data_IF_694485246854
#
_entry.id   IF_694485246854
#
_cell.length_a   1.000
_cell.length_b   1.000
_cell.length_c   1.000
_cell.angle_alpha   90.00
_cell.angle_beta   90.00
_cell.angle_gamma   90.00
#
_symmetry.space_group_name_H-M   'P 1'
#
loop_
_entity.id
_entity.type
_entity.pdbx_description
1 polymer ?
#
# COMPACT_ATOMS: atom_id res chain seq x y z
N UNK A 1 -8.21 -2.46 -19.79
CA UNK A 1 -8.25 -3.60 -18.37
C UNK A 1 -8.38 -3.19 -17.26
N UNK A 2 -7.87 -1.92 -16.45
CA UNK A 2 -8.14 -1.82 -15.07
C UNK A 2 -9.55 -1.46 -14.66
N UNK A 3 -10.04 -1.08 -15.80
CA UNK A 3 -11.78 -0.56 -15.76
C UNK A 3 -12.75 -1.72 -15.51
N UNK A 4 -12.42 -2.82 -16.26
CA UNK A 4 -13.16 -3.93 -16.49
C UNK A 4 -13.18 -4.70 -14.84
N UNK A 5 -11.92 -4.77 -14.63
CA UNK A 5 -11.47 -5.73 -13.24
C UNK A 5 -11.94 -4.80 -12.14
N UNK A 6 -11.78 -3.44 -12.02
CA UNK A 6 -12.79 -3.07 -10.57
C UNK A 6 -13.84 -3.10 -11.22
N UNK A 7 -14.59 -3.06 -12.04
CA UNK A 7 -15.94 -3.45 -12.53
C UNK A 7 -16.39 -4.87 -11.93
N UNK A 8 -15.47 -5.75 -12.42
CA UNK A 8 -15.54 -6.93 -12.28
C UNK A 8 -16.03 -7.56 -10.59
N UNK A 9 -14.87 -6.76 -10.32
CA UNK A 9 -14.61 -7.08 -8.36
C UNK A 9 -15.92 -6.52 -7.67
N UNK A 10 -16.42 -5.35 -8.31
CA UNK A 10 -17.57 -4.62 -7.45
C UNK A 10 -18.80 -5.64 -8.19
N UNK A 11 -19.20 -5.91 -8.79
CA UNK A 11 -20.11 -6.61 -9.47
C UNK A 11 -20.52 -8.26 -8.57
N UNK A 12 -18.78 -8.84 -8.25
CA UNK A 12 -18.95 -9.74 -7.55
C UNK A 12 -19.41 -9.54 -5.98
N UNK A 13 -18.86 -8.38 -5.91
CA UNK A 13 -19.11 -8.43 -4.10
C UNK A 13 -20.45 -8.15 -3.88
N UNK A 14 -21.50 -7.77 -4.78
CA UNK A 14 -22.53 -7.21 -5.09
C UNK A 14 -23.91 -8.30 -5.01
N UNK A 15 -23.20 -9.56 -5.67
CA UNK A 15 -23.77 -10.57 -5.87
C UNK A 15 -23.79 -11.42 -4.57
N UNK A 16 -22.85 -11.65 -3.94
CA UNK A 16 -22.32 -11.53 -2.48
C UNK A 16 -23.44 -11.33 -1.50
N UNK A 17 -23.60 -10.60 -1.61
CA UNK A 17 -24.76 -9.46 -0.72
C UNK A 17 -25.72 -9.65 -1.16
N UNK A 18 -26.50 -9.78 -2.10
CA UNK A 18 -27.67 -9.97 -2.91
C UNK A 18 -28.25 -11.33 -2.15
N UNK A 19 -27.39 -11.86 -2.85
CA UNK A 19 -27.59 -13.38 -2.58
C UNK A 19 -28.01 -14.02 -0.83
N UNK A 20 -26.61 -13.25 -0.48
CA UNK A 20 -26.50 -13.70 1.18
C UNK A 20 -27.74 -13.18 2.01
N UNK A 21 -28.62 -11.75 0.95
CA UNK A 21 -29.94 -11.42 1.64
C UNK A 21 -30.91 -12.33 1.70
N UNK A 22 -30.78 -12.70 0.38
CA UNK A 22 -32.07 -14.15 -0.33
C UNK A 22 -31.98 -15.26 0.56
N UNK A 23 -30.92 -16.01 0.68
CA UNK A 23 -30.57 -16.78 1.39
C UNK A 23 -30.94 -16.59 3.21
N UNK A 24 -30.83 -15.61 3.87
CA UNK A 24 -30.99 -14.64 4.99
C UNK A 24 -32.70 -14.67 4.94
N UNK A 25 -33.36 -14.14 3.71
CA UNK A 25 -35.00 -14.19 3.65
C UNK A 25 -34.97 -15.36 3.81
N UNK A 26 -34.69 -16.30 2.73
CA UNK A 26 -35.37 -17.49 2.42
C UNK A 26 -35.54 -18.30 3.67
N UNK A 27 -33.94 -18.36 4.54
CA UNK A 27 -33.92 -18.86 5.69
C UNK A 27 -34.92 -18.51 6.92
N UNK A 28 -35.19 -17.07 7.01
CA UNK A 28 -36.08 -17.03 7.84
C UNK A 28 -37.42 -17.40 7.94
N UNK A 29 -37.77 -17.68 6.40
CA UNK A 29 -39.20 -17.97 6.33
C UNK A 29 -39.21 -19.14 6.69
N UNK A 30 -38.46 -19.79 5.93
CA UNK A 30 -38.71 -21.41 6.15
C UNK A 30 -38.56 -21.75 8.31
N UNK A 31 -37.58 -21.10 8.44
CA UNK A 31 -37.77 -20.92 10.02
C UNK A 31 -39.46 -20.98 10.70
N UNK A 32 -39.92 -20.23 10.00
CA UNK A 32 -40.83 -19.78 10.68
C UNK A 32 -42.47 -20.54 10.08
N UNK A 33 -41.84 -21.74 9.46
CA UNK A 33 -42.91 -22.87 8.66
C UNK A 33 -43.28 -21.95 7.44
N UNK A 34 -43.33 -21.27 6.34
CA UNK A 34 -43.32 -21.01 5.55
C UNK A 34 -42.89 -21.45 4.44
N UNK A 35 -43.23 -22.82 4.14
CA UNK A 35 -42.47 -23.52 2.91
C UNK A 35 -43.43 -23.39 2.14
N UNK A 36 -42.95 -23.46 0.45
CA UNK A 36 -42.82 -23.12 -0.94
C UNK A 36 -41.80 -23.58 -1.69
N UNK A 37 -42.06 -24.50 -2.47
CA UNK A 37 -41.41 -24.94 -3.59
C UNK A 37 -40.75 -24.10 -4.54
N UNK A 38 -41.23 -22.59 -4.41
CA UNK A 38 -40.48 -22.07 -5.40
C UNK A 38 -39.48 -21.12 -4.81
N UNK A 39 -39.46 -21.28 -3.12
CA UNK A 39 -38.87 -20.46 -2.32
C UNK A 39 -37.76 -21.49 -2.16
N UNK A 40 -38.13 -22.42 -2.04
CA UNK A 40 -37.04 -23.31 -1.73
C UNK A 40 -36.37 -23.84 -3.18
N UNK A 41 -36.73 -23.89 -4.14
CA UNK A 41 -35.49 -24.00 -4.94
C UNK A 41 -35.01 -22.61 -5.38
N UNK A 42 -35.35 -21.15 -4.69
CA UNK A 42 -34.65 -20.11 -5.09
C UNK A 42 -33.32 -20.39 -4.06
N UNK A 43 -33.92 -20.54 -2.69
CA UNK A 43 -32.79 -20.61 -1.69
C UNK A 43 -31.13 -21.51 -2.42
N UNK A 44 -32.06 -22.83 -2.72
CA UNK A 44 -30.82 -23.64 -3.32
C UNK A 44 -29.84 -23.68 -4.04
N UNK A 45 -30.80 -23.06 -5.23
CA UNK A 45 -29.71 -22.36 -6.05
C UNK A 45 -28.97 -20.99 -5.61
N UNK A 46 -29.91 -20.47 -5.04
CA UNK A 46 -28.69 -18.71 -4.36
C UNK A 46 -28.12 -19.65 -3.82
N UNK A 47 -27.78 -20.79 -2.51
CA UNK A 47 -26.65 -20.66 -2.19
C UNK A 47 -25.42 -21.72 -2.86
N UNK A 48 -25.73 -22.47 -4.09
CA UNK A 48 -25.45 -22.64 -5.14
C UNK A 48 -24.19 -21.61 -5.81
N UNK A 49 -24.78 -20.40 -5.92
CA UNK A 49 -24.31 -19.66 -6.80
C UNK A 49 -23.20 -18.66 -6.13
N UNK A 50 -24.15 -18.46 -4.68
CA UNK A 50 -22.95 -17.86 -3.14
C UNK A 50 -21.84 -18.71 -3.38
N UNK A 51 -21.80 -20.23 -3.22
CA UNK A 51 -20.89 -21.09 -3.14
C UNK A 51 -19.62 -20.65 -4.26
N UNK A 52 -20.02 -20.71 -5.47
CA UNK A 52 -19.21 -20.29 -6.37
C UNK A 52 -18.87 -18.83 -6.06
N UNK A 53 -19.57 -17.81 -6.43
CA UNK A 53 -19.21 -16.42 -6.25
C UNK A 53 -18.34 -16.04 -5.18
N UNK A 54 -18.49 -16.95 -4.18
CA UNK A 54 -17.26 -17.18 -2.35
C UNK A 54 -16.14 -17.28 -2.88
N UNK A 55 -15.98 -18.63 -3.08
CA UNK A 55 -14.33 -18.93 -4.04
C UNK A 55 -14.01 -18.08 -5.29
N UNK A 56 -14.95 -17.88 -6.57
CA UNK A 56 -14.22 -16.85 -6.58
C UNK A 56 -13.48 -15.40 -6.13
N UNK A 57 -14.51 -14.61 -5.30
CA UNK A 57 -14.24 -13.73 -4.71
C UNK A 57 -12.55 -14.08 -3.33
N UNK A 58 -12.36 -14.97 -3.18
CA UNK A 58 -11.68 -15.66 -2.44
C UNK A 58 -10.08 -15.63 -3.44
N UNK A 59 -10.36 -16.35 -4.87
CA UNK A 59 -9.06 -16.16 -5.55
C UNK A 59 -8.96 -14.97 -5.76
N UNK A 60 -9.62 -13.97 -6.31
CA UNK A 60 -9.39 -13.01 -7.15
C UNK A 60 -8.39 -11.75 -5.56
N UNK A 61 -8.96 -12.59 -4.67
CA UNK A 61 -8.31 -11.77 -3.33
C UNK A 61 -7.32 -11.88 -2.66
N UNK A 62 -7.22 -13.11 -3.10
CA UNK A 62 -5.93 -14.24 -2.52
C UNK A 62 -4.50 -13.30 -2.10
N UNK A 63 -4.17 -12.39 -2.81
CA UNK A 63 -3.29 -11.81 -2.28
C UNK A 63 -3.29 -10.84 -0.93
N UNK A 64 -4.44 -10.35 -1.21
CA UNK A 64 -4.98 -9.47 0.16
C UNK A 64 -5.13 -10.48 1.24
N UNK A 65 -5.92 -11.61 1.21
CA UNK A 65 -5.95 -12.56 1.91
C UNK A 65 -4.44 -13.12 2.93
N UNK A 66 -3.87 -13.34 2.19
CA UNK A 66 -1.67 -13.86 2.38
C UNK A 66 -1.79 -12.79 3.34
N UNK A 67 -1.50 -11.17 2.88
CA UNK A 67 -1.55 -10.54 3.58
C UNK A 67 -2.19 -10.24 5.02
N UNK A 68 -3.47 -10.52 5.20
CA UNK A 68 -3.95 -10.15 6.26
C UNK A 68 -3.74 -11.09 7.22
N UNK A 69 -3.52 -12.69 6.50
CA UNK A 69 -2.89 -13.84 7.28
C UNK A 69 -1.83 -13.73 7.81
N UNK A 70 -0.96 -13.00 7.12
CA UNK A 70 0.57 -12.46 7.82
C UNK A 70 0.64 -11.59 8.96
N UNK A 71 -0.92 -10.68 8.18
CA UNK A 71 -0.79 -9.70 9.45
C UNK A 71 -1.27 -10.21 11.29
N UNK A 72 -1.97 -11.32 10.77
CA UNK A 72 -2.86 -11.85 11.96
C UNK A 72 -2.09 -12.84 12.70
N UNK A 73 -0.88 -13.60 11.75
CA UNK A 73 0.22 -14.57 12.15
C UNK A 73 1.32 -13.66 13.02
N UNK A 74 1.25 -12.48 12.24
CA UNK A 74 2.54 -12.22 13.55
C UNK A 74 2.04 -11.24 14.57
N UNK A 75 0.89 -10.79 14.50
CA UNK A 75 -0.06 -10.30 15.90
C UNK A 75 -0.02 -11.60 16.60
N UNK A 76 -0.70 -12.78 16.38
CA UNK A 76 -0.86 -13.99 17.25
C UNK A 76 1.04 -14.54 17.30
N UNK A 77 1.65 -14.75 16.94
CA UNK A 77 2.86 -15.07 16.86
C UNK A 77 3.74 -14.03 18.11
N UNK A 78 3.56 -12.67 18.78
CA UNK A 78 3.98 -11.43 18.85
C UNK A 78 5.41 -11.50 18.04
N UNK A 79 5.44 -11.60 16.71
CA UNK A 79 6.91 -11.67 16.18
C UNK A 79 7.54 -10.65 16.53
N UNK A 80 8.67 -10.53 16.64
CA UNK A 80 9.59 -9.71 17.08
C UNK A 80 9.98 -8.45 15.63
N UNK A 81 9.61 -8.99 14.29
CA UNK A 81 9.66 -8.79 12.91
C UNK A 81 8.23 -8.57 12.54
N UNK A 82 7.24 -7.45 12.59
CA UNK A 82 6.13 -7.49 12.11
C UNK A 82 5.98 -7.45 10.45
N UNK A 83 5.21 -7.99 9.70
CA UNK A 83 5.33 -7.67 8.13
C UNK A 83 5.05 -6.64 7.65
N UNK A 84 4.51 -5.48 8.64
CA UNK A 84 4.11 -4.51 7.87
C UNK A 84 5.43 -3.69 7.78
N UNK A 85 5.28 -3.74 6.91
CA UNK A 85 6.17 -2.44 6.36
C UNK A 85 7.44 -2.08 6.22
N UNK A 86 8.74 -3.01 5.88
CA UNK A 86 9.70 -2.65 5.62
C UNK A 86 10.11 -1.21 5.41
N UNK A 87 9.43 -0.46 4.77
CA UNK A 87 9.90 0.79 4.89
C UNK A 87 9.36 2.06 5.76
N UNK A 88 8.08 1.21 6.61
CA UNK A 88 8.01 2.22 7.91
C UNK A 88 9.06 2.17 8.84
N UNK A 89 9.75 1.02 9.30
CA UNK A 89 10.33 0.64 10.05
C UNK A 89 12.04 1.40 9.48
N UNK A 90 11.96 1.43 8.30
CA UNK A 90 13.56 2.23 7.96
C UNK A 90 12.88 3.39 8.11
N UNK A 91 11.89 4.60 7.84
CA UNK A 91 11.69 5.98 8.25
C UNK A 91 11.85 5.81 9.41
N UNK A 92 11.04 5.02 10.48
CA UNK A 92 10.97 5.03 11.79
C UNK A 92 12.47 4.97 12.49
N UNK A 93 13.68 4.55 11.76
CA UNK A 93 14.39 4.24 12.13
C UNK A 93 15.70 5.33 11.73
N UNK A 94 15.43 5.98 10.89
CA UNK A 94 16.13 7.12 10.12
C UNK A 94 15.62 9.01 10.18
N UNK A 95 14.60 8.24 10.68
CA UNK A 95 13.65 10.04 10.88
C UNK A 95 14.15 10.66 12.09
N UNK A 96 14.53 10.02 13.40
CA UNK A 96 15.20 10.47 14.42
C UNK A 96 16.63 11.36 14.16
N UNK A 97 17.78 10.46 13.20
CA UNK A 97 18.94 11.11 12.69
C UNK A 97 18.98 12.40 11.69
N UNK A 98 20.31 12.83 11.91
CA UNK A 98 20.35 14.25 11.25
C UNK A 98 21.24 13.82 10.11
N UNK A 99 20.97 14.59 8.88
CA UNK A 99 21.82 14.46 7.43
C UNK A 99 23.43 13.91 8.03
N UNK A 100 24.05 14.68 8.77
CA UNK A 100 25.22 14.34 9.32
C UNK A 100 25.34 12.89 9.85
N UNK A 101 24.69 12.82 10.64
CA UNK A 101 24.54 11.27 11.32
C UNK A 101 24.37 10.26 10.25
N UNK A 102 23.26 10.24 9.06
CA UNK A 102 22.88 9.35 7.84
C UNK A 102 24.30 9.31 7.37
N UNK A 103 25.02 10.06 6.70
CA UNK A 103 25.69 10.57 6.02
C UNK A 103 27.37 9.18 6.74
N UNK A 104 27.68 9.70 8.28
CA UNK A 104 28.25 8.91 8.65
C UNK A 104 28.26 7.47 9.31
N UNK A 105 26.87 7.16 9.20
CA UNK A 105 26.07 6.09 9.32
C UNK A 105 26.64 5.52 8.25
N UNK A 106 26.08 5.56 6.75
CA UNK A 106 26.08 5.07 5.81
C UNK A 106 27.23 5.08 4.94
N UNK A 107 28.30 6.00 5.55
CA UNK A 107 29.85 6.22 5.08
C UNK A 107 30.04 7.09 3.75
N UNK A 108 28.95 7.69 3.51
CA UNK A 108 29.20 9.10 2.60
C UNK A 108 29.53 10.79 2.92
N UNK A 109 29.93 11.41 2.05
CA UNK A 109 30.72 12.44 2.17
C UNK A 109 29.44 13.91 2.21
N UNK A 110 28.95 14.12 3.52
CA UNK A 110 28.15 15.00 3.83
C UNK A 110 27.84 16.17 3.04
N UNK A 111 28.98 16.80 2.32
CA UNK A 111 28.71 17.90 0.97
C UNK A 111 28.04 17.60 0.13
N UNK A 112 28.75 16.06 -0.90
CA UNK A 112 27.69 15.75 -1.69
C UNK A 112 26.39 15.41 -1.44
N UNK A 113 26.03 14.91 -0.12
CA UNK A 113 24.64 14.33 0.25
C UNK A 113 23.54 15.66 0.48
N UNK A 114 24.49 16.75 0.95
CA UNK A 114 23.42 17.82 0.84
C UNK A 114 23.49 18.71 -0.30
N UNK A 115 23.92 18.78 -1.28
CA UNK A 115 24.10 18.77 -2.72
C UNK A 115 23.32 17.98 -3.18
N UNK A 116 22.71 16.88 -3.16
CA UNK A 116 22.31 15.82 -3.96
C UNK A 116 20.60 16.19 -3.01
N UNK A 117 20.60 16.48 -1.93
CA UNK A 117 19.40 16.90 -1.73
C UNK A 117 18.56 18.15 -2.52
N UNK A 118 19.52 18.95 -2.19
CA UNK A 118 19.09 20.41 -2.84
C UNK A 118 18.83 20.64 -4.35
N UNK A 119 20.11 19.70 -4.84
CA UNK A 119 19.41 19.51 -6.59
C UNK A 119 17.58 18.79 -6.98
N UNK A 120 17.66 17.87 -5.84
CA UNK A 120 16.23 17.00 -5.81
C UNK A 120 14.79 18.33 -5.22
N UNK A 121 15.40 19.08 -5.08
CA UNK A 121 14.00 20.04 -4.31
C UNK A 121 14.02 19.59 -2.69
N UNK A 122 14.81 18.88 -1.81
CA UNK A 122 14.61 19.16 -0.77
C UNK A 122 14.67 20.47 -0.17
N UNK A 123 13.86 20.88 0.67
CA UNK A 123 14.44 21.87 1.58
C UNK A 123 14.62 21.87 2.99
N UNK A 124 15.80 22.14 3.47
CA UNK A 124 16.16 22.08 5.05
C UNK A 124 17.51 23.52 5.12
N UNK A 125 17.67 23.79 5.79
CA UNK A 125 18.26 24.93 6.62
C UNK A 125 19.96 24.40 6.41
N UNK A 126 20.21 23.38 7.52
CA UNK A 126 21.24 22.69 8.04
C UNK A 126 20.89 21.65 8.26
N UNK A 127 22.41 20.44 7.99
CA UNK A 127 23.13 19.69 8.18
C UNK A 127 22.32 18.46 9.85
N UNK A 128 22.53 19.68 10.51
CA UNK A 128 22.06 19.05 11.71
C UNK A 128 21.03 19.14 11.84
N UNK A 129 19.93 19.30 11.26
CA UNK A 129 18.14 18.91 11.25
C UNK A 129 17.74 17.52 10.87
N UNK A 130 17.24 16.86 11.74
CA UNK A 130 16.83 15.42 11.65
C UNK A 130 15.94 15.20 10.58
N UNK A 131 15.94 14.55 9.82
CA UNK A 131 15.33 13.97 8.92
C UNK A 131 13.43 13.90 9.09
N UNK A 132 12.82 14.28 10.40
CA UNK A 132 11.84 14.68 10.67
C UNK A 132 11.68 15.74 10.39
N UNK A 133 12.11 16.93 10.94
CA UNK A 133 12.48 18.07 10.62
C UNK A 133 12.11 18.50 9.10
N UNK A 134 13.31 18.34 8.50
CA UNK A 134 13.48 18.14 7.15
C UNK A 134 11.84 17.96 6.49
N UNK A 135 11.45 16.52 6.94
CA UNK A 135 10.44 16.47 6.07
C UNK A 135 9.33 17.29 6.34
N UNK A 136 8.96 17.80 7.69
CA UNK A 136 8.11 18.76 8.02
C UNK A 136 8.29 20.19 7.13
N UNK A 137 9.30 20.25 7.10
CA UNK A 137 9.44 21.43 5.96
C UNK A 137 9.03 21.18 4.16
N UNK A 138 9.12 19.98 3.95
CA UNK A 138 8.79 19.15 2.60
C UNK A 138 7.48 18.47 2.23
N UNK A 139 6.45 18.58 3.32
CA UNK A 139 5.06 18.29 3.17
C UNK A 139 4.95 16.88 4.03
N UNK A 140 5.94 16.25 4.92
CA UNK A 140 5.90 15.18 5.99
C UNK A 140 6.39 14.75 4.46
N UNK A 141 7.21 14.45 3.36
CA UNK A 141 7.55 13.29 2.88
C UNK A 141 8.49 12.32 2.97
N UNK A 142 8.99 12.12 4.15
CA UNK A 142 9.95 11.67 4.53
C UNK A 142 10.59 10.43 3.48
N UNK A 143 9.33 9.55 2.81
CA UNK A 143 10.04 8.38 2.48
C UNK A 143 10.62 9.42 0.73
N UNK A 144 10.00 9.85 -0.01
CA UNK A 144 11.21 10.69 -0.83
C UNK A 144 12.64 11.17 -0.38
N UNK A 145 12.45 11.50 0.82
CA UNK A 145 13.78 11.85 1.45
C UNK A 145 14.99 10.81 1.45
N UNK A 146 14.09 9.89 2.27
CA UNK A 146 14.68 8.51 2.16
C UNK A 146 14.82 8.01 0.85
N UNK A 147 14.14 8.00 -0.19
CA UNK A 147 14.80 7.16 -2.26
C UNK A 147 15.99 8.09 -2.48
N UNK A 148 16.26 9.49 -2.18
CA UNK A 148 17.30 10.31 -2.56
C UNK A 148 18.14 9.51 -1.75
N UNK A 149 18.24 9.74 -0.17
CA UNK A 149 19.21 8.60 0.35
C UNK A 149 19.86 7.23 0.23
N UNK A 150 19.05 6.61 -0.33
CA UNK A 150 19.36 5.60 -1.13
C UNK A 150 20.01 5.84 -2.56
N UNK A 151 19.70 6.53 -3.07
CA UNK A 151 19.70 6.96 -5.12
C UNK A 151 21.40 7.18 -4.90
N UNK A 152 21.78 8.34 -3.26
CA UNK A 152 23.53 8.88 -3.43
C UNK A 152 23.85 7.62 -2.73
N UNK A 153 23.63 6.72 -2.11
CA UNK A 153 24.76 5.59 -1.53
C UNK A 153 25.02 4.74 -2.67
N UNK A 154 23.95 3.79 -3.30
CA UNK A 154 23.87 3.42 -4.33
C UNK A 154 23.97 4.09 -5.96
N UNK A 155 24.12 4.87 -6.02
CA UNK A 155 24.34 5.39 -7.19
C UNK A 155 23.27 4.41 -8.88
N UNK A 156 22.34 4.00 -8.44
CA UNK A 156 21.18 3.35 -8.64
C UNK A 156 20.25 4.44 -8.60
N UNK A 157 19.60 4.78 -9.90
CA UNK A 157 18.65 5.55 -10.21
C UNK A 157 17.61 4.99 -9.67
N UNK A 158 16.55 5.08 -8.77
CA UNK A 158 15.39 3.67 -8.54
C UNK A 158 14.76 4.23 -9.86
N UNK A 159 14.17 3.82 -10.82
CA UNK A 159 14.02 3.86 -12.02
C UNK A 159 11.98 3.38 -11.97
N UNK A 160 11.23 4.79 -11.14
CA UNK A 160 9.75 5.15 -11.42
C UNK A 160 9.92 6.42 -10.79
N UNK A 161 9.75 7.01 -12.21
CA UNK A 161 9.20 8.88 -12.38
C UNK A 161 8.28 8.97 -11.07
N UNK A 162 9.24 9.24 -10.11
CA UNK A 162 8.49 10.22 -9.03
C UNK A 162 8.05 11.35 -9.46
N UNK A 163 6.92 11.40 -10.37
CA UNK A 163 6.77 12.30 -10.38
C UNK A 163 5.51 12.96 -9.56
N UNK A 164 6.35 14.13 -8.82
CA UNK A 164 5.95 15.23 -7.92
C UNK A 164 4.71 15.67 -8.68
N UNK A 165 3.88 15.95 -8.44
CA UNK A 165 2.37 16.10 -9.18
C UNK A 165 2.40 17.55 -8.21
N UNK A 166 2.80 18.41 -8.42
CA UNK A 166 2.54 20.07 -8.41
C UNK A 166 3.68 20.91 -9.58
N UNK A 167 3.25 21.24 -10.66
CA UNK A 167 3.81 22.48 -11.15
C UNK A 167 4.98 22.99 -11.35
N UNK A 168 5.89 22.41 -12.34
CA UNK A 168 7.37 22.79 -12.57
C UNK A 168 7.44 21.84 -13.82
N UNK A 169 7.98 22.02 -15.04
CA UNK A 169 8.63 21.68 -16.27
C UNK A 169 10.03 21.67 -15.96
N UNK A 170 10.78 20.93 -15.45
CA UNK A 170 12.22 21.16 -15.92
C UNK A 170 12.43 20.41 -17.03
N UNK A 171 13.30 21.30 -17.72
CA UNK A 171 13.67 21.41 -19.26
C UNK A 171 14.43 20.22 -19.06
N UNK A 172 14.04 18.99 -19.96
CA UNK A 172 15.22 17.64 -20.12
C UNK A 172 16.84 18.88 -21.28
N UNK A 173 17.66 18.80 -20.40
CA UNK A 173 18.98 18.90 -20.89
C UNK A 173 19.36 17.75 -20.76
N UNK A 174 19.76 17.01 -22.12
CA UNK A 174 20.49 16.14 -22.51
C UNK A 174 21.76 16.09 -22.79
N UNK A 175 22.69 15.53 -21.75
CA UNK A 175 24.01 15.17 -22.06
C UNK A 175 24.41 14.39 -22.70
N UNK A 176 25.16 14.15 -23.72
CA UNK A 176 25.59 13.34 -24.37
C UNK A 176 27.10 12.60 -23.88
N UNK A 177 27.15 11.35 -23.98
CA UNK A 177 27.71 10.69 -23.94
C UNK A 177 29.45 11.26 -23.04
#
# INVERSE_FOLDING_TARGET
MFKVEVIYKFCLVLVLILGLCMLAFSGVNFALGEYNEYLLNAHKIAGFLILLAATLHVINRRKKLVKLINETMDVLTRSKNPSICNMDRIIASLEPYSITEISQMLGFDEAIFCETLRKNGVKFNDASQTLRQIARMNDEKIFFVLVLIIEAKFGKRFCGELKYKRGGKLKDKKMVA
#
